data_IF_211014308138
#
_entry.id   IF_211014308138
#
_cell.length_a   1.000
_cell.length_b   1.000
_cell.length_c   1.000
_cell.angle_alpha   90.00
_cell.angle_beta   90.00
_cell.angle_gamma   90.00
#
_symmetry.space_group_name_H-M   'P 1'
#
loop_
_entity.id
_entity.type
_entity.pdbx_description
1 polymer ?
#
# COMPACT_ATOMS: atom_id res chain seq x y z
N UNK A 1 -26.11 33.12 18.54
CA UNK A 1 -24.99 32.68 17.56
C UNK A 1 -24.54 31.61 16.45
N UNK A 2 -24.57 31.96 15.35
CA UNK A 2 -24.84 31.19 14.46
C UNK A 2 -23.49 30.06 14.22
N UNK A 3 -23.51 28.77 14.44
CA UNK A 3 -22.45 27.51 14.04
C UNK A 3 -22.26 28.14 12.56
N UNK A 4 -20.79 28.57 12.70
CA UNK A 4 -20.58 28.75 11.26
C UNK A 4 -20.19 27.14 10.40
N UNK A 5 -20.54 26.83 9.65
CA UNK A 5 -20.36 25.38 9.29
C UNK A 5 -18.85 25.68 8.78
N UNK A 6 -17.83 24.62 9.23
CA UNK A 6 -16.50 24.43 9.26
C UNK A 6 -16.53 24.34 8.11
N UNK A 7 -15.32 25.11 7.51
CA UNK A 7 -15.00 25.14 6.16
C UNK A 7 -14.22 23.53 5.68
N UNK A 8 -13.87 23.27 4.51
CA UNK A 8 -13.16 22.30 4.11
C UNK A 8 -11.45 22.44 4.58
N UNK A 9 -10.81 23.61 4.91
CA UNK A 9 -9.71 23.72 5.89
C UNK A 9 -9.87 23.24 6.76
N UNK A 10 -11.03 23.65 7.87
CA UNK A 10 -11.31 23.64 9.13
C UNK A 10 -11.41 21.89 9.54
N UNK A 11 -11.81 20.87 8.40
CA UNK A 11 -12.15 20.23 8.60
C UNK A 11 -10.49 18.73 8.42
N UNK A 12 -9.88 19.72 7.54
CA UNK A 12 -8.25 18.94 7.31
C UNK A 12 -7.28 18.89 8.55
N UNK A 13 -7.68 20.16 9.45
CA UNK A 13 -7.33 20.09 10.68
C UNK A 13 -7.92 19.75 12.02
N UNK A 14 -8.82 19.43 11.90
CA UNK A 14 -10.29 18.89 12.93
C UNK A 14 -9.15 18.13 13.82
N UNK A 15 -8.25 16.94 13.33
CA UNK A 15 -7.82 16.26 14.50
C UNK A 15 -6.13 15.71 13.80
N UNK A 16 -5.45 15.43 14.62
CA UNK A 16 -4.33 15.16 14.45
C UNK A 16 -4.39 13.41 13.65
N UNK A 17 -4.92 13.05 14.09
CA UNK A 17 -5.33 11.53 13.33
C UNK A 17 -6.09 11.69 11.86
N UNK A 18 -6.79 12.81 11.10
CA UNK A 18 -7.06 12.97 10.04
C UNK A 18 -6.35 12.97 9.31
N UNK A 19 -5.50 14.42 9.49
CA UNK A 19 -4.16 14.30 8.80
C UNK A 19 -3.24 13.27 8.75
N UNK A 20 -2.75 12.43 9.60
CA UNK A 20 -2.33 11.23 9.36
C UNK A 20 -2.75 10.52 8.33
N UNK A 21 -3.72 10.01 8.77
CA UNK A 21 -4.46 9.28 7.83
C UNK A 21 -4.50 9.77 6.16
N UNK A 22 -4.49 11.40 6.04
CA UNK A 22 -4.22 11.93 4.81
C UNK A 22 -2.90 11.91 3.96
N UNK A 23 -2.19 11.74 4.74
CA UNK A 23 -1.14 11.38 5.26
C UNK A 23 -0.53 10.55 4.45
N UNK A 24 -0.82 9.38 4.95
CA UNK A 24 -0.70 7.88 4.71
C UNK A 24 -1.49 7.44 3.66
N UNK A 25 -2.55 7.96 2.86
CA UNK A 25 -3.56 7.73 1.91
C UNK A 25 -2.59 8.56 0.80
N UNK A 26 -2.16 9.54 0.61
CA UNK A 26 -1.74 9.85 -0.20
C UNK A 26 -0.15 9.85 -0.99
N UNK A 27 0.51 9.33 0.47
CA UNK A 27 1.73 9.16 0.20
C UNK A 27 1.80 7.31 -0.60
N UNK A 28 0.92 6.69 0.41
CA UNK A 28 0.38 5.26 -0.33
C UNK A 28 -0.29 5.24 -1.75
N UNK A 29 -0.99 6.51 -2.63
CA UNK A 29 -1.00 7.00 -3.66
C UNK A 29 -0.39 7.24 -4.66
N UNK A 30 1.19 7.86 -4.30
CA UNK A 30 2.37 8.20 -4.56
C UNK A 30 2.81 6.84 -5.40
N UNK A 31 3.15 6.07 -3.92
CA UNK A 31 3.55 4.91 -4.02
C UNK A 31 2.99 3.65 -5.27
N UNK A 32 1.22 3.87 -5.40
CA UNK A 32 0.74 3.20 -6.26
C UNK A 32 0.87 3.43 -8.01
N UNK A 33 1.24 4.94 -7.89
CA UNK A 33 1.71 5.52 -9.05
C UNK A 33 3.21 5.07 -9.76
N UNK A 34 4.28 4.55 -9.01
CA UNK A 34 5.79 4.32 -8.89
C UNK A 34 5.21 2.81 -9.23
N UNK A 35 4.16 1.91 -9.02
CA UNK A 35 4.06 0.79 -9.71
C UNK A 35 3.14 0.98 -10.77
N UNK A 36 2.38 1.97 -10.83
CA UNK A 36 1.42 2.40 -12.29
C UNK A 36 2.72 2.00 -13.22
N UNK A 37 3.93 3.17 -13.35
CA UNK A 37 5.21 3.52 -14.07
C UNK A 37 5.63 2.30 -14.36
N UNK A 38 5.50 0.91 -13.52
CA UNK A 38 6.14 -0.37 -13.05
C UNK A 38 5.31 -0.98 -14.40
N UNK A 39 4.06 -0.99 -14.23
CA UNK A 39 3.09 -1.35 -14.98
C UNK A 39 2.98 -1.37 -16.55
N UNK A 40 3.15 0.25 -16.79
CA UNK A 40 3.37 0.54 -18.18
C UNK A 40 4.71 0.26 -18.71
N UNK A 41 5.99 0.10 -18.10
CA UNK A 41 7.23 -0.35 -18.36
C UNK A 41 7.04 -1.57 -19.01
N UNK A 42 6.29 -2.81 -18.35
CA UNK A 42 5.92 -4.20 -18.83
C UNK A 42 5.00 -4.61 -19.81
N UNK A 43 3.72 -3.84 -19.28
CA UNK A 43 2.72 -4.20 -20.45
C UNK A 43 2.68 -3.24 -21.50
N UNK A 44 3.16 -2.08 -21.58
CA UNK A 44 3.27 -1.21 -22.85
C UNK A 44 4.59 -0.79 -23.63
N UNK A 45 5.57 -1.29 -22.92
CA UNK A 45 6.77 -0.95 -23.32
C UNK A 45 7.43 -2.10 -23.38
N UNK A 46 7.13 -3.37 -23.23
CA UNK A 46 7.88 -4.72 -23.13
C UNK A 46 9.09 -4.77 -22.10
N UNK A 47 9.78 -3.96 -21.45
CA UNK A 47 10.39 -4.09 -20.79
C UNK A 47 10.50 -4.99 -19.12
N UNK A 48 11.73 -5.71 -19.09
CA UNK A 48 11.93 -6.70 -18.09
C UNK A 48 12.51 -6.13 -16.78
N UNK A 49 12.93 -7.20 -15.43
CA UNK A 49 13.58 -6.66 -14.99
C UNK A 49 14.09 -5.49 -14.41
N UNK A 50 15.63 -5.20 -14.41
CA UNK A 50 15.99 -3.86 -14.16
C UNK A 50 15.60 -2.64 -15.18
N UNK A 51 15.40 -3.48 -16.09
CA UNK A 51 14.51 -1.91 -17.08
C UNK A 51 13.26 -1.59 -16.87
N UNK A 52 12.40 -2.25 -15.53
CA UNK A 52 10.92 -2.37 -15.73
C UNK A 52 10.72 -1.74 -13.85
N UNK A 53 11.33 -0.78 -13.60
CA UNK A 53 11.98 -0.65 -11.87
C UNK A 53 10.74 0.47 -11.32
N UNK A 54 9.72 1.15 -12.41
CA UNK A 54 8.93 2.49 -12.02
C UNK A 54 9.65 3.80 -12.08
N UNK A 55 9.73 4.60 -11.42
CA UNK A 55 10.16 6.06 -12.02
C UNK A 55 11.36 6.20 -11.31
N UNK A 56 11.19 5.80 -9.58
CA UNK A 56 12.70 6.02 -8.64
C UNK A 56 12.83 4.56 -8.44
N UNK A 57 13.35 4.03 -9.99
CA UNK A 57 13.64 2.21 -9.63
C UNK A 57 14.72 2.11 -8.76
N UNK A 58 15.61 3.35 -8.42
CA UNK A 58 17.05 3.14 -7.25
C UNK A 58 16.29 2.41 -6.25
N UNK A 59 15.01 2.97 -5.93
CA UNK A 59 13.76 2.42 -4.34
C UNK A 59 13.70 1.09 -4.07
N UNK A 60 13.40 0.36 -5.55
CA UNK A 60 12.79 -0.95 -5.94
C UNK A 60 13.53 -2.08 -5.62
N UNK A 61 13.35 -1.80 -4.19
CA UNK A 61 14.59 -3.02 -3.08
C UNK A 61 13.56 -3.73 -2.60
N UNK A 62 13.79 -4.83 -2.30
CA UNK A 62 12.66 -5.60 -1.44
C UNK A 62 12.88 -5.10 -0.21
N UNK A 63 13.90 -4.87 0.81
CA UNK A 63 13.79 -3.96 1.96
C UNK A 63 13.04 -2.88 1.64
N UNK A 64 12.98 -2.00 1.06
CA UNK A 64 12.55 -0.77 0.83
C UNK A 64 10.62 -0.42 0.60
N UNK A 65 10.33 -2.06 0.51
CA UNK A 65 8.85 -2.43 -0.12
C UNK A 65 8.61 -3.10 1.48
N UNK A 66 9.52 -4.00 1.82
CA UNK A 66 9.36 -4.26 3.49
C UNK A 66 9.55 -3.40 4.18
N UNK A 67 10.04 -2.61 4.52
CA UNK A 67 9.84 -0.93 5.43
C UNK A 67 8.55 0.00 5.37
N UNK A 68 8.21 0.15 3.76
CA UNK A 68 7.00 0.44 3.53
C UNK A 68 5.64 -0.12 3.99
N UNK A 69 5.79 -1.38 3.53
CA UNK A 69 4.44 -1.98 4.49
C UNK A 69 4.24 -2.16 5.71
N UNK A 70 5.48 -2.22 6.45
CA UNK A 70 5.89 -2.26 7.68
C UNK A 70 5.21 -1.31 8.50
N UNK A 71 5.51 0.03 7.77
CA UNK A 71 5.00 1.71 8.04
C UNK A 71 3.78 2.01 7.70
N UNK A 72 3.20 1.12 6.96
CA UNK A 72 1.73 1.44 6.59
C UNK A 72 1.42 0.78 7.43
N UNK A 73 1.15 -0.78 7.57
CA UNK A 73 0.97 -1.18 8.69
C UNK A 73 0.71 -0.90 10.90
N UNK A 74 1.73 -0.90 10.95
CA UNK A 74 2.08 -0.04 12.28
C UNK A 74 1.11 1.54 12.00
N UNK A 75 0.77 2.51 10.96
CA UNK A 75 -0.01 3.18 10.86
C UNK A 75 -1.46 3.44 11.17
N UNK A 76 -1.37 1.96 9.88
CA UNK A 76 -3.27 1.54 10.39
C UNK A 76 -3.57 1.23 11.61
N UNK A 77 -2.69 0.56 12.40
CA UNK A 77 -2.99 -0.08 13.73
C UNK A 77 -3.38 0.76 14.68
N UNK A 78 -2.12 1.63 14.53
CA UNK A 78 -2.36 2.90 15.56
C UNK A 78 -3.86 4.24 15.44
N UNK A 79 -4.36 4.15 13.61
CA UNK A 79 -5.17 5.19 13.43
C UNK A 79 -6.62 4.11 13.85
N UNK A 80 -6.90 2.97 13.64
CA UNK A 80 -7.80 1.52 14.37
C UNK A 80 -8.99 2.11 15.58
N UNK A 81 -7.52 2.40 15.90
CA UNK A 81 -8.63 2.67 18.10
C UNK A 81 -9.08 4.23 17.56
N UNK A 82 -9.01 5.16 16.90
CA UNK A 82 -9.22 6.63 16.65
C UNK A 82 -11.12 6.73 15.37
N UNK A 83 -11.07 5.89 14.65
CA UNK A 83 -11.93 5.29 13.69
C UNK A 83 -12.51 4.08 13.56
N UNK A 84 -12.82 3.43 14.68
CA UNK A 84 -13.50 2.33 14.89
C UNK A 84 -14.44 1.97 14.32
N UNK A 85 -15.24 3.03 13.75
CA UNK A 85 -16.66 2.97 12.98
C UNK A 85 -16.43 2.98 11.25
N UNK A 86 -15.13 3.00 11.33
CA UNK A 86 -14.87 3.52 9.49
C UNK A 86 -14.66 1.89 9.16
N UNK A 87 -15.69 1.58 8.32
CA UNK A 87 -15.35 0.40 7.60
C UNK A 87 -14.06 -0.05 6.18
N UNK A 88 -13.75 0.98 5.62
CA UNK A 88 -12.86 1.11 4.66
C UNK A 88 -11.21 1.03 5.28
N UNK A 89 -11.16 1.38 6.86
CA UNK A 89 -10.05 1.64 7.52
C UNK A 89 -10.12 0.15 8.38
N UNK A 90 -11.10 -0.48 8.49
CA UNK A 90 -11.47 -1.94 8.95
C UNK A 90 -10.68 -2.89 8.49
N UNK A 91 -11.35 -2.86 6.85
CA UNK A 91 -11.15 -3.43 5.81
C UNK A 91 -9.84 -3.61 4.73
N UNK A 92 -8.93 -2.10 5.24
CA UNK A 92 -7.90 -2.36 4.48
C UNK A 92 -6.62 -2.68 5.53
N UNK A 93 -6.64 -2.69 6.89
CA UNK A 93 -6.20 -3.04 8.32
C UNK A 93 -5.51 -4.63 7.64
N UNK A 94 -6.53 -5.93 7.83
CA UNK A 94 -6.14 -6.98 7.13
C UNK A 94 -5.04 -7.66 6.10
N UNK A 95 -6.14 -6.25 5.07
CA UNK A 95 -5.14 -6.29 3.70
C UNK A 95 -4.10 -6.29 3.82
N UNK A 96 -3.60 -4.86 4.18
CA UNK A 96 -2.00 -4.28 4.61
C UNK A 96 -1.36 -5.58 5.54
N UNK A 97 -2.11 -6.26 6.56
CA UNK A 97 -1.09 -7.49 7.37
C UNK A 97 -1.00 -8.36 6.15
N UNK A 98 -1.69 -9.14 5.72
CA UNK A 98 -1.95 -9.94 4.18
C UNK A 98 -0.32 -9.12 3.74
N UNK A 99 -0.07 -8.51 3.10
CA UNK A 99 0.82 -7.55 1.98
C UNK A 99 1.87 -7.57 2.46
N UNK A 100 2.28 -7.29 3.98
CA UNK A 100 3.64 -6.99 5.23
C UNK A 100 4.02 -8.83 5.24
N UNK A 101 2.69 -9.59 5.45
CA UNK A 101 3.07 -11.08 5.69
C UNK A 101 3.92 -11.52 4.37
N UNK A 102 3.49 -11.22 3.12
CA UNK A 102 3.72 -11.67 1.56
C UNK A 102 5.42 -10.96 1.70
N UNK A 103 5.71 -10.11 2.04
CA UNK A 103 6.87 -9.09 2.06
C UNK A 103 7.79 -9.74 3.17
N UNK A 104 7.46 -9.86 4.11
CA UNK A 104 8.38 -11.15 5.29
C UNK A 104 8.23 -12.15 4.73
N UNK A 105 7.88 -13.21 3.81
CA UNK A 105 8.35 -14.37 3.33
C UNK A 105 9.47 -13.88 2.70
N UNK A 106 9.56 -12.91 1.59
CA UNK A 106 10.15 -12.77 0.55
C UNK A 106 11.43 -11.73 0.82
N UNK A 107 11.60 -11.13 1.95
CA UNK A 107 12.55 -10.89 2.72
C UNK A 107 13.23 -12.24 3.12
N UNK A 108 12.81 -12.88 4.29
CA UNK A 108 13.48 -14.39 4.77
C UNK A 108 13.94 -15.43 3.50
N UNK A 109 13.29 -15.14 2.44
CA UNK A 109 14.05 -15.61 1.02
C UNK A 109 14.75 -15.42 0.78
N UNK A 110 14.75 -13.87 0.32
CA UNK A 110 16.22 -13.23 0.36
C UNK A 110 17.84 -13.13 1.49
N UNK A 111 17.04 -13.50 2.80
CA UNK A 111 17.98 -13.54 3.71
C UNK A 111 18.64 -15.01 3.43
N UNK A 112 18.11 -16.16 2.90
CA UNK A 112 18.19 -17.22 3.15
C UNK A 112 19.01 -17.73 1.67
N UNK A 113 18.77 -17.00 0.48
CA UNK A 113 19.40 -17.25 -0.89
C UNK A 113 20.51 -16.33 -1.11
N UNK A 114 20.09 -14.78 -0.62
CA UNK A 114 20.93 -14.44 -1.35
C UNK A 114 20.21 -13.46 -2.92
N UNK A 115 19.35 -14.07 -3.76
CA UNK A 115 18.54 -14.08 -4.34
C UNK A 115 17.26 -12.89 -4.35
N UNK A 116 16.81 -11.85 -5.39
CA UNK A 116 16.18 -10.96 -5.39
C UNK A 116 14.67 -11.38 -5.92
N UNK A 117 13.46 -10.68 -5.58
CA UNK A 117 12.72 -11.34 -6.55
C UNK A 117 12.09 -12.51 -6.54
N UNK A 118 11.85 -13.13 -5.76
CA UNK A 118 10.96 -14.32 -4.81
C UNK A 118 9.37 -13.79 -5.00
N UNK A 119 9.21 -15.33 -5.44
CA UNK A 119 7.60 -14.77 -5.68
C UNK A 119 6.35 -14.75 -4.85
N UNK A 120 7.21 -14.78 -3.63
CA UNK A 120 6.79 -14.77 -2.58
C UNK A 120 5.56 -16.38 -1.92
N UNK A 121 3.89 -15.80 -1.30
CA UNK A 121 3.32 -16.94 -1.34
C UNK A 121 2.39 -16.80 -2.69
N UNK A 122 1.50 -15.82 -2.86
CA UNK A 122 0.69 -16.16 -4.30
C UNK A 122 0.98 -15.35 -5.18
N UNK A 123 2.15 -15.02 -5.92
CA UNK A 123 2.35 -14.69 -7.18
C UNK A 123 2.93 -16.40 -7.96
N UNK A 124 3.00 -15.94 -9.55
CA UNK A 124 3.62 -17.40 -9.86
C UNK A 124 4.49 -17.92 -9.12
N UNK A 125 4.43 -18.94 -8.92
CA UNK A 125 5.64 -19.93 -7.82
C UNK A 125 5.65 -19.54 -6.96
N UNK A 126 4.89 -18.91 -6.10
CA UNK A 126 4.46 -18.41 -4.63
C UNK A 126 4.26 -20.23 -3.78
N UNK A 127 4.97 -19.72 -2.53
CA UNK A 127 4.68 -20.70 -1.89
C UNK A 127 3.21 -21.62 -1.57
N UNK A 128 2.19 -20.25 -1.42
CA UNK A 128 1.15 -21.42 -1.01
C UNK A 128 0.35 -21.80 -2.46
N UNK A 129 0.20 -23.00 -2.96
CA UNK A 129 -0.20 -24.10 -3.58
C UNK A 129 0.28 -23.31 -5.16
N UNK A 130 1.67 -23.28 -5.15
CA UNK A 130 2.46 -22.65 -6.18
C UNK A 130 1.77 -21.29 -6.65
N UNK A 131 1.11 -20.54 -5.83
CA UNK A 131 1.28 -19.72 -6.47
C UNK A 131 -0.49 -19.58 -7.16
N UNK A 132 -1.14 -18.01 -7.58
CA UNK A 132 -2.02 -17.93 -8.47
C UNK A 132 -1.20 -17.26 -10.03
N UNK A 133 -2.05 -17.70 -11.35
CA UNK A 133 -1.40 -17.33 -12.32
C UNK A 133 -1.19 -15.69 -12.77
N UNK A 134 -0.49 -15.02 -11.72
CA UNK A 134 -0.32 -13.47 -11.47
C UNK A 134 0.75 -13.51 -11.36
N UNK A 135 2.32 -12.27 -12.17
CA UNK A 135 3.21 -12.58 -11.94
C UNK A 135 3.18 -11.61 -10.62
N UNK A 136 4.56 -11.67 -10.14
CA UNK A 136 4.94 -10.86 -9.13
C UNK A 136 4.70 -9.45 -8.75
N UNK A 137 4.75 -8.33 -10.45
CA UNK A 137 5.11 -7.17 -10.39
C UNK A 137 3.07 -6.78 -10.12
N UNK A 138 2.18 -8.23 -11.27
CA UNK A 138 0.66 -7.52 -11.22
C UNK A 138 0.72 -7.83 -9.92
N UNK A 139 0.61 -8.88 -9.11
CA UNK A 139 -0.06 -9.11 -8.12
C UNK A 139 0.59 -7.79 -6.70
N UNK A 140 1.45 -7.69 -6.91
CA UNK A 140 1.59 -6.24 -5.93
C UNK A 140 0.74 -4.94 -6.42
N UNK A 141 0.98 -4.71 -7.82
CA UNK A 141 0.02 -3.61 -8.03
C UNK A 141 -0.83 -4.32 -7.77
N UNK A 142 -2.12 -4.87 -7.77
CA UNK A 142 -2.89 -5.12 -7.52
C UNK A 142 -3.65 -4.90 -5.94
N UNK A 143 -2.73 -5.72 -5.19
CA UNK A 143 -2.26 -5.13 -3.67
C UNK A 143 -2.67 -3.98 -3.03
N UNK A 144 -1.34 -3.41 -4.09
CA UNK A 144 -1.63 -1.81 -4.05
C UNK A 144 -2.35 -0.60 -4.07
N UNK A 145 -3.20 -1.29 -5.28
CA UNK A 145 -4.61 -0.77 -5.78
C UNK A 145 -5.60 -0.23 -4.59
N UNK A 146 -5.75 -1.48 -4.47
CA UNK A 146 -6.70 -2.13 -3.29
C UNK A 146 -6.49 -1.50 -1.77
N UNK A 147 -5.46 -1.59 -1.66
CA UNK A 147 -4.84 -1.28 -0.05
C UNK A 147 -5.23 0.74 -0.90
N UNK A 148 -4.67 1.10 -1.25
CA UNK A 148 -4.88 2.72 -2.05
C UNK A 148 -6.61 2.70 -2.16
N UNK A 149 -7.11 2.39 -2.49
CA UNK A 149 -8.44 2.64 -2.93
C UNK A 149 -9.06 2.62 -1.35
N UNK A 150 -8.84 1.82 -0.56
CA UNK A 150 -9.57 1.90 0.60
C UNK A 150 -8.64 2.96 1.77
N UNK A 151 -8.08 3.24 1.57
CA UNK A 151 -6.75 4.34 2.10
C UNK A 151 -8.14 5.57 2.12
N UNK A 152 -8.08 5.70 0.80
CA UNK A 152 -8.64 6.89 0.06
C UNK A 152 -9.93 6.90 0.47
N UNK A 153 -10.91 5.68 0.46
CA UNK A 153 -11.84 6.02 0.77
C UNK A 153 -12.28 5.96 2.61
N UNK A 154 -11.60 5.37 3.45
CA UNK A 154 -11.32 5.84 4.85
C UNK A 154 -10.86 7.30 4.63
N UNK A 155 -10.16 7.94 4.23
CA UNK A 155 -10.06 9.31 4.44
C UNK A 155 -11.09 10.30 3.73
N UNK A 156 -11.52 10.34 3.10
CA UNK A 156 -12.78 10.64 2.51
C UNK A 156 -13.93 10.14 3.36
N UNK A 157 -14.06 9.42 3.93
CA UNK A 157 -14.89 9.04 4.83
C UNK A 157 -15.44 9.94 6.35
N UNK A 158 -13.96 10.10 6.65
CA UNK A 158 -13.51 11.23 7.81
C UNK A 158 -14.21 12.84 7.55
N UNK A 159 -13.39 12.77 6.63
CA UNK A 159 -13.43 14.27 5.97
C UNK A 159 -15.07 14.31 5.81
N UNK A 160 -15.60 13.63 5.78
CA UNK A 160 -17.29 14.01 5.42
C UNK A 160 -17.88 13.72 7.02
N UNK A 161 -17.29 13.14 8.02
CA UNK A 161 -18.21 12.76 9.22
C UNK A 161 -17.07 13.92 10.14
N UNK A 162 -16.18 14.69 9.76
CA UNK A 162 -15.86 16.30 10.83
C UNK A 162 -16.25 17.46 10.18
#
# INVERSE_FOLDING_TARGET
>A
MASRAAGFPDRLFATPWVLLLGFLALAQTAHLVEHGAQMIQIHVLHLGGAAAQGIVGQLNIEWVHFGWNALVLVTLLALLPHFRANPWLIAVTPLAGWHFVEHSVMIASYIQTGVPGSPGLLSAGGLLFGGLPITRPDLHFLYNLAETVALVGAWLAELRRT
#
